data_IF_623107548778
#
_entry.id   IF_623107548778
#
_cell.length_a   1.000
_cell.length_b   1.000
_cell.length_c   1.000
_cell.angle_alpha   90.00
_cell.angle_beta   90.00
_cell.angle_gamma   90.00
#
_symmetry.space_group_name_H-M   'P 1'
#
loop_
_entity.id
_entity.type
_entity.pdbx_description
1 polymer ?
#
# COMPACT_ATOMS: atom_id res chain seq x y z
N UNK A 1 3.45 13.66 -1.59
CA UNK A 1 2.23 13.24 0.01
C UNK A 1 1.28 12.03 -0.76
N UNK A 2 0.91 11.05 -0.11
CA UNK A 2 -0.35 10.06 -0.42
C UNK A 2 -1.23 10.51 -0.09
N UNK A 3 -2.65 10.27 -1.13
CA UNK A 3 -3.74 10.65 -0.76
C UNK A 3 -4.82 9.55 0.51
N UNK A 4 -5.42 9.47 0.79
CA UNK A 4 -6.15 8.90 1.88
C UNK A 4 -6.31 7.42 1.06
N UNK A 5 -7.13 7.76 -0.15
CA UNK A 5 -6.99 6.35 -0.98
C UNK A 5 -5.79 5.94 -1.78
N UNK A 6 -4.71 6.74 -1.49
CA UNK A 6 -4.04 5.64 -2.19
C UNK A 6 -3.32 4.85 -0.44
N UNK A 7 -3.68 5.03 0.89
CA UNK A 7 -3.14 4.61 2.16
C UNK A 7 -4.26 3.45 2.22
N UNK A 8 -5.50 3.50 1.53
CA UNK A 8 -6.21 2.54 1.64
C UNK A 8 -6.10 1.31 0.62
N UNK A 9 -5.33 1.39 -0.16
CA UNK A 9 -4.40 0.34 -1.25
C UNK A 9 -3.30 -0.27 -0.29
N UNK A 10 -2.50 0.90 -0.08
CA UNK A 10 -1.13 0.02 1.14
C UNK A 10 -2.03 -0.40 1.72
N UNK A 11 -3.11 -0.43 3.05
CA UNK A 11 -3.62 -0.94 3.84
C UNK A 11 -4.22 -2.36 3.49
N UNK A 12 -4.95 -1.92 2.28
CA UNK A 12 -5.58 -3.54 1.54
C UNK A 12 -4.44 -4.50 0.87
N UNK A 13 -3.29 -4.25 0.72
CA UNK A 13 -2.03 -4.88 0.20
C UNK A 13 -1.82 -5.44 1.44
N UNK A 14 -1.09 -4.38 2.77
CA UNK A 14 -0.40 -5.17 3.79
C UNK A 14 -1.89 -6.05 4.55
N UNK A 15 -2.86 -6.29 4.24
CA UNK A 15 -3.52 -7.19 4.86
C UNK A 15 -3.79 -8.17 3.67
N UNK A 16 -3.40 -8.02 2.60
CA UNK A 16 -3.53 -9.59 1.59
C UNK A 16 -5.10 -9.40 1.08
N UNK A 17 -5.60 -7.94 1.42
CA UNK A 17 -7.22 -8.29 0.66
C UNK A 17 -7.29 -7.44 -0.90
N UNK A 18 -8.22 -8.21 -1.56
CA UNK A 18 -7.97 -8.19 -3.15
C UNK A 18 -8.85 -6.67 -2.96
N UNK A 19 -8.20 -5.81 -4.20
CA UNK A 19 -8.82 -4.69 -4.77
C UNK A 19 -9.26 -4.84 -6.08
N UNK A 20 -10.07 -3.61 -6.23
CA UNK A 20 -10.52 -3.43 -7.23
C UNK A 20 -10.01 -3.37 -8.25
N UNK A 21 -10.16 -3.58 -9.85
CA UNK A 21 -9.32 -3.26 -10.92
C UNK A 21 -9.14 -1.86 -11.67
N UNK A 22 -10.22 -0.85 -10.84
CA UNK A 22 -10.14 0.39 -11.01
C UNK A 22 -9.16 1.05 -10.49
N UNK A 23 -8.49 0.66 -9.27
CA UNK A 23 -7.39 0.69 -8.14
C UNK A 23 -5.73 0.38 -9.09
N UNK A 24 -6.08 -0.21 -10.14
CA UNK A 24 -4.66 -0.60 -10.86
C UNK A 24 -3.96 0.69 -11.65
N UNK A 25 -4.65 1.69 -11.65
CA UNK A 25 -3.91 2.86 -12.17
C UNK A 25 -2.62 3.51 -10.82
N UNK A 26 -3.77 3.86 -9.61
CA UNK A 26 -3.01 3.81 -7.97
C UNK A 26 -1.90 2.99 -7.70
N UNK A 27 -1.87 1.48 -7.93
CA UNK A 27 -1.49 0.45 -7.53
C UNK A 27 0.08 0.85 -8.28
N UNK A 28 -0.24 1.04 -9.75
CA UNK A 28 0.59 1.19 -10.72
C UNK A 28 2.03 2.39 -10.38
N UNK A 29 1.08 3.32 -9.71
CA UNK A 29 1.84 4.75 -9.18
C UNK A 29 2.49 4.73 -8.14
N UNK A 30 1.94 3.68 -7.11
CA UNK A 30 2.24 3.74 -5.89
C UNK A 30 3.77 2.41 -5.80
N UNK A 31 3.87 1.53 -7.28
CA UNK A 31 4.99 1.35 -7.49
C UNK A 31 6.24 1.70 -8.10
N UNK A 32 6.21 2.50 -9.05
CA UNK A 32 6.59 4.03 -9.18
C UNK A 32 7.29 4.58 -9.04
N UNK A 33 6.35 5.04 -7.65
CA UNK A 33 6.92 5.95 -6.21
C UNK A 33 7.76 5.09 -5.38
N UNK A 34 7.92 3.35 -5.85
CA UNK A 34 8.35 2.54 -4.89
C UNK A 34 8.21 2.56 -2.81
N UNK A 35 6.42 2.63 -3.03
CA UNK A 35 5.53 2.27 -2.42
C UNK A 35 5.24 0.77 -1.82
N UNK A 36 5.34 0.30 -3.28
CA UNK A 36 5.08 -1.18 -4.01
C UNK A 36 5.85 -1.99 -4.37
N UNK A 37 6.09 -3.14 -4.09
CA UNK A 37 7.24 -3.85 -5.13
C UNK A 37 5.97 -5.21 -5.35
N UNK A 38 6.42 -5.24 -6.53
CA UNK A 38 5.87 -6.49 -7.31
C UNK A 38 6.68 -7.88 -7.03
N UNK A 39 6.35 -8.94 -6.39
CA UNK A 39 6.65 -10.20 -5.82
C UNK A 39 6.05 -11.06 -7.08
N UNK A 40 6.14 -11.55 -8.11
CA UNK A 40 5.19 -12.35 -8.95
C UNK A 40 4.08 -12.13 -9.12
N UNK A 41 3.23 -12.62 -9.15
CA UNK A 41 1.80 -12.19 -9.06
C UNK A 41 1.41 -11.67 -7.60
N UNK A 42 2.01 -11.23 -6.62
CA UNK A 42 1.38 -10.65 -5.41
C UNK A 42 1.94 -9.25 -5.46
N UNK A 43 1.48 -8.23 -4.75
CA UNK A 43 2.00 -6.85 -4.44
C UNK A 43 2.62 -7.00 -2.81
N UNK A 44 3.33 -6.56 -2.60
CA UNK A 44 4.22 -6.26 -1.63
C UNK A 44 4.28 -4.78 -0.74
N UNK A 45 4.61 -4.30 0.37
CA UNK A 45 4.86 -2.69 1.10
C UNK A 45 6.18 -3.07 0.46
N UNK A 46 7.01 -2.06 0.56
CA UNK A 46 8.38 -1.72 0.72
C UNK A 46 8.32 -1.41 1.94
N UNK A 47 9.35 -1.35 2.30
CA UNK A 47 10.00 -0.67 3.84
C UNK A 47 9.50 0.85 4.01
N UNK A 48 9.47 1.36 2.79
CA UNK A 48 9.02 2.85 3.08
C UNK A 48 8.08 3.20 2.88
N UNK A 49 6.77 2.58 2.06
CA UNK A 49 5.27 2.46 2.59
C UNK A 49 4.80 1.87 3.67
N UNK A 50 5.93 0.49 4.81
CA UNK A 50 5.62 0.45 6.16
C UNK A 50 5.80 0.98 6.96
N UNK A 51 6.98 2.07 6.89
CA UNK A 51 7.54 3.25 7.69
C UNK A 51 6.29 4.37 7.47
N UNK A 52 5.78 4.62 6.42
CA UNK A 52 4.53 5.69 6.19
C UNK A 52 3.19 5.14 7.03
N UNK A 53 2.86 4.47 7.08
CA UNK A 53 1.81 3.67 7.45
C UNK A 53 2.07 3.57 8.62
N UNK A 54 3.46 3.08 9.43
CA UNK A 54 3.36 3.43 11.17
C UNK A 54 3.20 5.27 11.38
N UNK A 55 3.97 6.06 10.78
CA UNK A 55 4.36 7.18 10.84
C UNK A 55 2.78 7.92 10.75
N UNK A 56 1.59 7.19 9.95
CA UNK A 56 0.85 8.14 10.32
C UNK A 56 -0.41 7.81 11.50
N UNK A 57 0.03 6.87 11.82
CA UNK A 57 -1.06 5.92 13.26
C UNK A 57 -1.85 5.39 12.60
N UNK A 58 -1.82 4.57 11.18
CA UNK A 58 -2.16 3.54 10.45
C UNK A 58 -1.75 2.13 11.37
N UNK A 59 -1.74 1.96 12.65
CA UNK A 59 -1.25 0.98 13.39
C UNK A 59 -1.75 -0.38 12.97
N UNK A 60 -1.15 -0.87 12.46
CA UNK A 60 -1.07 -2.10 12.24
C UNK A 60 -1.38 -3.13 13.45
N UNK A 61 -1.21 -2.48 14.56
CA UNK A 61 -2.23 -2.79 15.60
C UNK A 61 -2.11 -1.46 17.08
N UNK A 62 -3.35 -1.19 16.86
CA UNK A 62 -4.07 -0.57 18.10
C UNK A 62 -4.83 -1.35 18.51
N UNK A 63 -4.18 -2.65 19.37
CA UNK A 63 -4.99 -3.61 20.25
C UNK A 63 -5.46 -3.63 21.72
#
# INVERSE_FOLDING_TARGET
MLRDEQVAVLRDIAQSIAFADDMQGEVDRLIKEGYVAMDGDLYELTPKAQKLLSDRGAGLNDA
#
